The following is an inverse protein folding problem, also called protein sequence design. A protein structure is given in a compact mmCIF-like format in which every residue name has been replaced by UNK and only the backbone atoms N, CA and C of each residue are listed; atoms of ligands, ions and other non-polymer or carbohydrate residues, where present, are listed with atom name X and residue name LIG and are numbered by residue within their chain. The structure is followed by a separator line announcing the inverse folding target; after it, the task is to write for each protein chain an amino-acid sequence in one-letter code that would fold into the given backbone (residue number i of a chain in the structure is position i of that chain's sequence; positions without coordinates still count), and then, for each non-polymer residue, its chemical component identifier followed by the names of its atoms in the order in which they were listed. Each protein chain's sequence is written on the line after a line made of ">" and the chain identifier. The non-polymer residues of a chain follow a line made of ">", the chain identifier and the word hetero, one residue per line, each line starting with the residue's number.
data_IF_740878054620
#
_entry.id   IF_740878054620
#
_cell.length_a   1.000
_cell.length_b   1.000
_cell.length_c   1.000
_cell.angle_alpha   90.00
_cell.angle_beta   90.00
_cell.angle_gamma   90.00
#
_symmetry.space_group_name_H-M   'P 1'
#
loop_
_entity.id
_entity.type
_entity.pdbx_description
1 polymer ?
#
# COMPACT_ATOMS: atom_id res chain seq x y z
N UNK A 1 5.18 43.58 -20.71
CA UNK A 1 5.98 42.28 -20.04
C UNK A 1 6.97 42.37 -19.32
N UNK A 2 7.27 42.20 -18.21
CA UNK A 2 8.08 42.10 -17.25
C UNK A 2 9.49 41.43 -18.03
N UNK A 3 10.61 42.40 -18.59
CA UNK A 3 11.61 41.00 -18.67
C UNK A 3 12.02 40.07 -17.82
N UNK A 4 12.31 39.04 -18.06
CA UNK A 4 13.11 38.03 -17.66
C UNK A 4 14.38 37.77 -17.57
N UNK A 5 15.40 37.16 -16.66
CA UNK A 5 16.40 36.91 -16.93
C UNK A 5 16.79 35.59 -16.91
N UNK A 6 17.43 35.33 -17.82
CA UNK A 6 18.07 33.95 -17.81
C UNK A 6 18.93 33.50 -17.11
N UNK A 7 19.34 32.39 -16.12
CA UNK A 7 20.06 31.99 -14.99
C UNK A 7 20.14 30.14 -15.46
N UNK A 8 21.40 29.84 -16.02
CA UNK A 8 22.20 29.00 -16.77
C UNK A 8 22.83 27.80 -15.30
N UNK A 9 22.05 26.94 -15.74
CA UNK A 9 22.42 26.01 -14.49
C UNK A 9 22.83 24.49 -15.11
N UNK A 10 23.68 24.08 -14.81
CA UNK A 10 24.57 22.89 -15.44
C UNK A 10 24.91 21.91 -14.36
N UNK A 11 24.53 20.51 -14.19
CA UNK A 11 25.64 19.45 -13.53
C UNK A 11 26.15 18.42 -14.45
N UNK A 12 27.24 18.12 -14.73
CA UNK A 12 27.84 17.43 -15.70
C UNK A 12 27.59 17.82 -17.42
N UNK A 13 26.74 16.93 -18.03
CA UNK A 13 26.49 16.85 -19.30
C UNK A 13 24.78 17.40 -19.39
N UNK A 14 24.54 17.92 -18.29
CA UNK A 14 23.15 17.97 -18.07
C UNK A 14 23.06 19.75 -18.05
N UNK A 15 21.57 20.26 -18.73
CA UNK A 15 21.75 21.89 -18.50
C UNK A 15 20.50 22.20 -18.65
N UNK A 16 20.24 23.17 -17.80
CA UNK A 16 18.93 24.09 -17.82
C UNK A 16 18.69 25.49 -17.61
N UNK A 17 17.96 26.15 -18.68
CA UNK A 17 17.50 27.91 -18.52
C UNK A 17 16.53 28.11 -17.34
N UNK A 18 16.99 28.57 -16.12
CA UNK A 18 15.32 29.21 -15.37
C UNK A 18 15.36 30.45 -15.33
N UNK A 19 14.33 30.48 -16.45
CA UNK A 19 13.98 32.02 -16.23
C UNK A 19 13.01 32.58 -14.84
N UNK A 20 13.82 33.84 -14.37
CA UNK A 20 13.72 34.54 -13.09
C UNK A 20 12.74 35.89 -13.76
N UNK A 21 12.31 36.83 -12.52
CA UNK A 21 11.95 38.49 -12.36
C UNK A 21 13.58 38.72 -12.12
N UNK A 22 13.98 40.04 -12.92
CA UNK A 22 15.46 40.55 -12.49
C UNK A 22 15.89 40.55 -10.71
N UNK A 23 14.91 40.51 -9.99
CA UNK A 23 15.46 40.95 -8.87
C UNK A 23 15.76 39.47 -7.84
N UNK A 24 15.35 38.01 -8.60
CA UNK A 24 15.75 36.77 -8.36
C UNK A 24 17.34 36.60 -9.07
N UNK A 25 17.75 37.24 -10.25
CA UNK A 25 18.58 36.92 -10.76
C UNK A 25 19.96 36.19 -10.10
N UNK A 26 20.33 37.52 -9.14
CA UNK A 26 21.69 37.04 -8.30
C UNK A 26 21.26 36.08 -7.28
N UNK A 27 20.49 36.49 -7.08
CA UNK A 27 20.15 35.46 -5.57
C UNK A 27 19.79 33.73 -6.23
N UNK A 28 19.25 33.74 -7.35
CA UNK A 28 19.85 32.30 -7.88
C UNK A 28 20.73 31.98 -8.60
N UNK A 29 21.67 32.88 -8.91
CA UNK A 29 22.73 32.52 -9.22
C UNK A 29 23.67 31.76 -7.90
N UNK A 30 23.52 32.51 -6.88
CA UNK A 30 23.87 32.69 -5.67
C UNK A 30 23.94 30.84 -4.99
N UNK A 31 22.45 30.41 -5.47
CA UNK A 31 21.33 29.16 -5.07
C UNK A 31 22.91 27.77 -6.26
N UNK A 32 22.65 28.64 -7.14
CA UNK A 32 23.21 27.44 -8.21
C UNK A 32 24.46 27.28 -7.76
N UNK A 33 25.54 28.10 -7.14
CA UNK A 33 26.88 28.02 -6.75
C UNK A 33 26.93 26.92 -5.63
N UNK A 34 25.64 27.36 -5.07
CA UNK A 34 25.50 26.32 -3.42
C UNK A 34 25.23 25.28 -3.77
N UNK A 35 24.46 24.96 -4.90
CA UNK A 35 23.95 23.26 -5.46
C UNK A 35 25.20 21.97 -5.37
N UNK A 36 24.75 21.35 -4.73
CA UNK A 36 25.66 20.15 -4.16
C UNK A 36 25.36 19.13 -5.91
N UNK A 37 26.87 18.78 -6.35
CA UNK A 37 27.14 18.04 -7.29
C UNK A 37 26.81 16.44 -7.22
N UNK A 38 25.58 16.42 -8.09
CA UNK A 38 24.96 15.08 -8.44
C UNK A 38 25.07 14.24 -9.12
N UNK A 39 25.89 13.01 -9.65
CA UNK A 39 26.17 12.57 -10.56
C UNK A 39 25.12 11.80 -11.32
N UNK A 40 24.04 11.54 -10.12
CA UNK A 40 23.17 10.43 -10.60
C UNK A 40 22.15 11.31 -11.32
N UNK A 41 22.28 12.85 -12.22
CA UNK A 41 21.22 13.29 -12.93
C UNK A 41 21.61 12.95 -14.05
N UNK A 42 20.85 12.55 -14.79
CA UNK A 42 20.97 12.19 -16.12
C UNK A 42 19.78 13.21 -16.87
N UNK A 43 19.02 13.99 -16.72
CA UNK A 43 17.96 14.43 -17.40
C UNK A 43 17.60 16.06 -16.76
N UNK A 44 17.18 16.94 -17.59
CA UNK A 44 17.15 17.97 -18.05
C UNK A 44 15.72 18.44 -16.57
N UNK A 45 15.16 16.96 -16.57
CA UNK A 45 13.54 17.39 -15.29
C UNK A 45 14.47 16.93 -14.07
N UNK A 46 15.24 15.87 -13.77
CA UNK A 46 16.08 15.72 -13.01
C UNK A 46 16.69 16.73 -12.37
N UNK A 47 17.61 17.77 -12.99
CA UNK A 47 17.99 18.97 -12.86
C UNK A 47 17.31 19.91 -11.87
N UNK A 48 15.74 20.21 -12.56
CA UNK A 48 15.20 21.30 -12.55
C UNK A 48 14.62 20.90 -10.47
N UNK A 49 14.25 19.44 -10.57
CA UNK A 49 13.93 18.69 -9.24
C UNK A 49 14.53 19.31 -8.09
N UNK A 50 16.30 18.80 -8.51
CA UNK A 50 17.58 18.99 -7.92
C UNK A 50 17.31 20.45 -7.38
N UNK A 51 17.57 21.06 -7.91
CA UNK A 51 17.44 22.65 -8.37
C UNK A 51 16.40 23.07 -7.23
N UNK A 52 15.20 22.91 -7.31
CA UNK A 52 13.87 23.13 -6.82
C UNK A 52 13.71 22.54 -5.09
N UNK A 53 14.83 21.50 -4.85
CA UNK A 53 14.49 20.98 -3.53
C UNK A 53 15.92 21.89 -2.65
N UNK A 54 16.95 22.35 -3.63
CA UNK A 54 17.67 22.99 -3.58
C UNK A 54 17.15 24.73 -2.44
N UNK A 55 16.55 25.14 -3.58
CA UNK A 55 15.94 26.59 -3.49
C UNK A 55 14.46 26.41 -2.40
N UNK A 56 13.68 25.26 -2.25
CA UNK A 56 12.81 25.42 -1.17
C UNK A 56 13.38 25.25 0.28
N UNK A 57 14.73 25.02 0.03
CA UNK A 57 15.58 24.46 1.58
C UNK A 57 16.12 25.78 2.29
N UNK A 58 16.60 27.30 1.18
CA UNK A 58 17.07 28.28 1.33
C UNK A 58 16.09 29.82 0.70
N UNK A 59 15.02 29.41 0.30
CA UNK A 59 14.58 30.75 -0.69
C UNK A 59 13.06 30.39 -1.02
N UNK A 60 12.01 30.68 -0.83
CA UNK A 60 10.86 30.30 -1.05
C UNK A 60 10.29 30.90 -2.43
N UNK A 61 10.71 32.15 -2.54
CA UNK A 61 10.54 33.23 -4.01
C UNK A 61 11.70 32.35 -5.36
N UNK A 62 12.68 32.04 -5.14
CA UNK A 62 13.54 31.29 -5.99
C UNK A 62 13.02 29.70 -6.01
N UNK A 63 12.50 28.94 -5.43
CA UNK A 63 11.81 27.55 -5.49
C UNK A 63 10.45 27.71 -6.19
N UNK A 64 9.61 29.51 -6.02
CA UNK A 64 8.35 29.14 -6.77
C UNK A 64 8.73 29.48 -7.98
N UNK A 65 9.69 30.00 -8.77
CA UNK A 65 10.18 30.41 -9.93
C UNK A 65 10.93 29.59 -10.21
N UNK A 66 11.50 29.00 -9.96
CA UNK A 66 12.17 27.55 -10.20
C UNK A 66 11.12 25.69 -10.85
N UNK A 67 10.25 26.06 -9.91
CA UNK A 67 8.55 25.35 -9.50
C UNK A 67 7.79 25.57 -11.14
N UNK A 68 7.40 27.12 -11.23
CA UNK A 68 7.07 27.45 -12.46
C UNK A 68 7.87 27.67 -13.81
N UNK A 69 9.04 27.36 -13.49
CA UNK A 69 10.08 27.17 -14.86
C UNK A 69 9.69 25.67 -15.05
N UNK A 70 9.87 24.84 -14.22
CA UNK A 70 9.77 23.65 -14.49
C UNK A 70 8.56 23.41 -14.97
N UNK A 71 7.67 23.38 -15.08
CA UNK A 71 6.15 23.37 -14.94
C UNK A 71 6.33 23.56 -16.13
N UNK A 72 6.31 25.20 -16.94
CA UNK A 72 6.45 25.90 -18.04
C UNK A 72 6.99 24.59 -19.31
N UNK A 73 8.41 24.14 -18.82
CA UNK A 73 9.55 24.17 -20.09
C UNK A 73 8.52 22.16 -20.21
N UNK A 74 8.03 21.67 -19.10
CA UNK A 74 7.80 20.36 -19.62
C UNK A 74 5.93 20.12 -19.36
N UNK A 75 5.18 21.27 -19.65
CA UNK A 75 3.68 21.20 -19.55
C UNK A 75 3.45 20.43 -18.23
N UNK A 76 3.67 21.15 -17.09
CA UNK A 76 3.02 19.93 -16.17
C UNK A 76 1.61 19.85 -15.67
N UNK A 77 1.01 21.45 -15.86
CA UNK A 77 -0.09 21.21 -15.15
C UNK A 77 -1.05 20.94 -16.38
N UNK A 78 -0.94 20.76 -17.45
CA UNK A 78 -1.40 20.12 -18.54
C UNK A 78 -1.37 18.39 -18.92
N UNK A 79 -0.28 18.02 -18.49
CA UNK A 79 -0.42 16.41 -19.07
C UNK A 79 -0.57 15.69 -17.69
N UNK A 80 -0.27 16.55 -16.42
CA UNK A 80 0.50 16.08 -14.90
C UNK A 80 1.98 15.38 -14.74
N UNK A 81 2.31 15.94 -13.46
CA UNK A 81 3.49 15.22 -13.71
C UNK A 81 3.51 13.66 -13.68
N UNK A 82 3.21 13.04 -13.40
CA UNK A 82 3.06 11.52 -13.06
C UNK A 82 3.63 11.08 -15.10
N UNK A 83 2.51 11.71 -15.54
CA UNK A 83 2.43 11.30 -16.72
C UNK A 83 3.90 11.64 -17.31
N UNK A 84 4.30 13.11 -17.05
CA UNK A 84 5.35 13.23 -17.43
C UNK A 84 6.81 13.12 -17.23
N UNK A 85 6.71 12.46 -16.34
CA UNK A 85 7.74 11.42 -15.46
C UNK A 85 8.01 10.14 -16.43
N UNK A 86 6.78 9.56 -16.49
CA UNK A 86 6.84 8.30 -17.25
C UNK A 86 7.08 8.61 -19.02
N UNK A 87 6.38 9.26 -19.58
CA UNK A 87 7.25 10.04 -20.58
C UNK A 87 8.72 10.43 -20.97
N UNK A 88 9.65 10.80 -20.19
CA UNK A 88 10.78 10.94 -20.04
C UNK A 88 11.38 9.78 -19.80
N UNK A 89 10.76 8.36 -19.96
CA UNK A 89 11.56 7.11 -19.59
C UNK A 89 12.48 7.45 -17.87
N UNK A 90 12.13 8.10 -16.84
CA UNK A 90 12.77 8.21 -15.71
C UNK A 90 12.89 7.16 -15.05
N UNK A 91 13.83 5.72 -14.16
CA UNK A 91 14.03 5.31 -13.64
C UNK A 91 12.99 5.54 -12.12
N UNK A 92 12.71 4.43 -11.59
CA UNK A 92 12.14 4.90 -10.02
C UNK A 92 12.96 5.86 -8.95
N UNK A 93 14.13 5.84 -9.24
CA UNK A 93 14.61 6.81 -7.96
C UNK A 93 14.69 8.14 -8.82
N UNK A 94 14.48 8.47 -10.35
CA UNK A 94 14.72 9.58 -10.70
C UNK A 94 13.26 10.05 -10.97
N UNK A 95 12.21 8.90 -10.84
CA UNK A 95 10.80 9.68 -10.74
C UNK A 95 10.60 10.02 -9.45
N UNK A 96 11.20 9.07 -8.62
CA UNK A 96 10.51 9.44 -7.17
C UNK A 96 10.85 10.85 -6.71
N UNK A 97 12.46 11.22 -7.32
CA UNK A 97 13.05 12.46 -7.13
C UNK A 97 12.33 13.77 -7.03
N UNK A 98 11.97 13.57 -8.71
CA UNK A 98 11.12 14.77 -9.52
C UNK A 98 9.74 14.57 -9.39
N UNK A 99 9.08 13.51 -8.61
CA UNK A 99 7.53 14.19 -7.60
C UNK A 99 7.38 14.49 -6.81
N UNK A 100 9.19 14.01 -5.62
CA UNK A 100 8.88 14.59 -4.57
C UNK A 100 9.57 16.03 -4.28
N UNK A 101 10.54 16.53 -5.31
CA UNK A 101 10.60 17.54 -5.69
C UNK A 101 9.10 18.94 -5.93
N UNK A 102 8.24 17.95 -7.08
CA UNK A 102 7.39 19.07 -7.51
C UNK A 102 6.28 19.14 -6.69
N UNK A 103 6.01 18.14 -5.61
CA UNK A 103 4.70 18.29 -4.25
C UNK A 103 5.13 19.28 -3.11
N UNK A 104 6.57 19.13 -3.22
CA UNK A 104 7.22 20.32 -1.90
C UNK A 104 6.73 21.25 -1.97
N UNK A 105 5.85 22.13 -2.79
CA UNK A 105 5.31 23.50 -2.72
C UNK A 105 3.70 23.41 -1.91
N UNK A 106 3.42 22.38 -2.14
CA UNK A 106 1.66 21.82 -1.76
C UNK A 106 0.88 22.68 -1.28
N UNK A 107 1.71 23.28 -0.40
CA UNK A 107 0.95 24.45 0.98
C UNK A 107 1.26 25.57 0.26
N UNK A 108 2.15 25.80 -0.46
CA UNK A 108 2.71 27.38 -0.82
C UNK A 108 1.55 28.37 -1.65
N UNK A 109 0.66 29.31 -1.39
CA UNK A 109 0.02 29.33 -2.13
C UNK A 109 -0.07 30.46 -3.25
N UNK A 110 1.57 30.70 -3.78
CA UNK A 110 2.08 30.92 -4.85
C UNK A 110 2.42 29.84 -6.03
N UNK A 111 2.33 28.43 -4.95
CA UNK A 111 2.79 27.41 -6.00
C UNK A 111 1.04 26.50 -6.63
N UNK A 112 0.07 27.01 -5.95
CA UNK A 112 -1.22 26.62 -6.32
C UNK A 112 -1.56 26.67 -7.81
N UNK A 113 -0.96 27.52 -8.85
CA UNK A 113 -1.48 27.39 -10.07
C UNK A 113 -0.61 26.20 -10.82
N UNK A 114 0.10 25.41 -10.20
CA UNK A 114 1.11 24.78 -10.77
C UNK A 114 0.16 23.69 -10.52
N UNK A 115 -0.58 23.31 -9.64
CA UNK A 115 -1.36 22.04 -9.34
C UNK A 115 -2.52 21.79 -9.10
N UNK A 116 -3.32 23.60 -9.77
CA UNK A 116 -4.34 22.94 -9.98
C UNK A 116 -4.83 24.87 -10.68
N UNK A 117 -4.05 24.07 -12.49
CA UNK A 117 -4.88 25.25 -13.02
C UNK A 117 -6.37 25.68 -13.07
N UNK A 118 -6.37 26.82 -13.44
CA UNK A 118 -7.95 27.84 -13.49
C UNK A 118 -8.56 27.21 -14.80
N UNK A 119 -7.74 26.36 -15.90
CA UNK A 119 -8.41 25.76 -16.82
C UNK A 119 -8.17 24.42 -16.35
N UNK A 120 -8.71 23.60 -15.63
CA UNK A 120 -8.52 22.28 -14.91
C UNK A 120 -7.50 21.23 -15.23
N UNK A 121 -6.92 20.25 -14.94
CA UNK A 121 -6.07 19.50 -15.99
C UNK A 121 -7.52 18.58 -16.17
N UNK A 122 -7.99 18.58 -17.33
CA UNK A 122 -8.69 17.63 -17.91
C UNK A 122 -8.60 16.44 -16.95
N UNK A 123 -9.49 15.85 -16.26
CA UNK A 123 -9.77 14.53 -15.51
C UNK A 123 -8.93 13.08 -16.48
N UNK A 124 -8.07 12.50 -16.27
CA UNK A 124 -8.04 11.34 -17.08
C UNK A 124 -8.63 10.85 -17.21
N UNK A 125 -8.86 10.52 -18.97
CA UNK A 125 -9.89 9.58 -19.49
C UNK A 125 -10.52 8.54 -18.86
N UNK A 126 -9.95 8.05 -18.44
CA UNK A 126 -10.23 7.15 -17.47
C UNK A 126 -11.69 7.56 -16.41
N UNK A 127 -11.57 8.45 -15.66
CA UNK A 127 -12.58 9.60 -14.87
C UNK A 127 -13.55 10.34 -15.49
N UNK A 128 -12.99 10.36 -16.81
CA UNK A 128 -13.98 11.75 -17.70
C UNK A 128 -15.10 10.99 -18.48
N UNK A 129 -15.04 9.44 -19.19
CA UNK A 129 -15.56 8.87 -19.80
C UNK A 129 -16.50 8.36 -19.17
N UNK A 130 -17.96 8.93 -19.69
CA UNK A 130 -19.47 7.67 -19.45
C UNK A 130 -19.80 6.91 -19.86
N UNK A 131 -18.01 6.03 -20.73
CA UNK A 131 -18.43 4.72 -21.45
C UNK A 131 -17.72 4.28 -20.32
N UNK A 132 -16.80 4.04 -19.42
CA UNK A 132 -16.02 3.72 -18.55
C UNK A 132 -16.78 3.64 -17.76
N UNK A 133 -16.67 2.46 -16.40
CA UNK A 133 -17.55 2.16 -15.43
C UNK A 133 -15.77 1.69 -14.24
N UNK A 134 -15.93 2.32 -13.26
CA UNK A 134 -14.82 2.13 -12.45
C UNK A 134 -15.30 1.26 -10.97
N UNK A 135 -14.51 0.02 -10.63
CA UNK A 135 -14.45 -0.43 -9.17
C UNK A 135 -12.88 0.15 -8.56
N UNK A 136 -12.97 0.51 -7.70
CA UNK A 136 -11.92 0.21 -6.38
C UNK A 136 -11.92 -0.93 -6.48
N UNK A 137 -10.79 -1.25 -5.71
CA UNK A 137 -10.20 -2.56 -5.10
C UNK A 137 -9.28 -2.55 -3.83
N UNK A 138 -9.56 -3.32 -3.22
CA UNK A 138 -8.59 -3.31 -1.98
C UNK A 138 -8.07 -4.44 -1.48
N UNK A 139 -7.01 -4.58 -1.31
CA UNK A 139 -6.18 -6.02 -1.44
C UNK A 139 -6.30 -6.74 0.36
N UNK A 140 -6.08 -7.43 0.49
CA UNK A 140 -6.37 -7.93 1.94
C UNK A 140 -4.79 -7.90 2.59
N UNK A 141 -4.90 -8.56 3.64
CA UNK A 141 -3.78 -8.86 4.63
C UNK A 141 -2.26 -8.68 3.53
N UNK A 142 -0.87 -7.98 4.26
CA UNK A 142 0.12 -8.15 3.09
C UNK A 142 0.81 -9.20 3.26
N UNK A 143 0.72 -10.59 3.70
CA UNK A 143 1.72 -11.17 4.06
C UNK A 143 3.32 -10.88 4.27
N UNK A 144 3.61 -9.48 4.36
CA UNK A 144 5.06 -9.58 4.69
C UNK A 144 4.91 -7.89 5.14
N UNK A 145 5.87 -7.63 5.38
CA UNK A 145 6.50 -6.04 5.93
C UNK A 145 6.60 -4.99 4.68
N UNK A 146 6.43 -5.71 3.71
CA UNK A 146 6.61 -4.71 2.32
C UNK A 146 5.69 -3.69 2.24
N UNK A 147 4.12 -3.42 2.97
CA UNK A 147 3.23 -2.46 3.11
C UNK A 147 4.15 -0.73 3.57
N UNK A 148 4.95 -1.62 4.56
CA UNK A 148 5.92 -0.17 5.47
C UNK A 148 6.82 0.42 4.26
N UNK A 149 7.49 -0.14 3.46
CA UNK A 149 8.10 0.41 2.49
C UNK A 149 7.76 1.31 1.28
N UNK A 150 6.22 0.44 1.48
CA UNK A 150 5.10 1.22 0.17
C UNK A 150 5.08 2.46 1.09
N UNK A 151 4.37 2.52 2.37
CA UNK A 151 3.95 3.73 3.15
C UNK A 151 5.35 5.01 3.26
N UNK A 152 7.21 4.46 3.38
CA UNK A 152 7.59 5.38 3.28
C UNK A 152 7.96 5.62 1.92
N UNK A 153 7.62 5.00 0.97
CA UNK A 153 7.90 5.61 -0.29
C UNK A 153 6.64 7.06 -0.89
N UNK A 154 5.22 6.44 0.00
CA UNK A 154 4.27 7.33 -0.25
C UNK A 154 4.43 8.72 0.68
N UNK A 155 4.64 8.45 2.10
CA UNK A 155 5.24 9.83 2.75
C UNK A 155 6.81 10.62 2.53
N UNK A 156 7.85 9.71 1.48
CA UNK A 156 8.74 10.78 0.94
C UNK A 156 7.98 11.23 -0.75
N UNK A 157 7.50 11.01 -1.11
CA UNK A 157 7.04 11.97 -2.01
C UNK A 157 5.85 13.09 -2.25
N UNK A 158 4.91 12.33 -1.50
CA UNK A 158 3.50 13.24 -0.92
C UNK A 158 3.98 13.54 0.40
N UNK A 159 4.43 14.72 1.20
CA UNK A 159 5.09 14.25 2.66
C UNK A 159 3.84 15.56 3.08
N UNK A 160 4.16 16.86 1.92
CA UNK A 160 2.94 17.85 2.00
C UNK A 160 1.50 17.59 2.18
N UNK A 161 1.03 16.18 1.57
CA UNK A 161 -0.75 15.97 0.87
C UNK A 161 -0.42 14.85 2.40
N UNK A 162 0.68 14.19 2.89
CA UNK A 162 0.19 13.20 4.19
C UNK A 162 0.54 13.38 5.51
N UNK A 163 1.75 14.09 5.47
CA UNK A 163 2.57 14.41 6.93
C UNK A 163 1.34 14.19 8.04
N UNK A 164 0.27 15.15 8.02
CA UNK A 164 -0.40 15.62 9.00
C UNK A 164 -1.10 14.39 9.28
N UNK A 165 -1.92 14.09 8.29
CA UNK A 165 -2.76 12.65 8.19
C UNK A 165 -2.20 11.56 9.07
N UNK A 166 -1.06 11.46 8.51
CA UNK A 166 -0.27 10.10 9.17
C UNK A 166 0.01 10.44 10.40
N UNK A 167 0.40 11.50 10.94
CA UNK A 167 0.73 11.83 12.34
C UNK A 167 -0.38 11.94 13.22
N UNK A 168 -1.73 12.34 12.79
CA UNK A 168 -3.07 12.37 13.44
C UNK A 168 -3.64 10.69 13.64
N UNK A 169 -3.38 10.24 12.47
CA UNK A 169 -3.54 8.27 12.22
C UNK A 169 -2.93 7.69 13.30
N UNK A 170 -1.50 8.16 12.90
CA UNK A 170 -0.71 6.88 13.82
C UNK A 170 -0.79 7.62 15.42
N UNK A 171 -0.88 8.54 15.47
CA UNK A 171 -1.40 9.19 17.27
C UNK A 171 -2.36 8.30 17.79
N UNK A 172 -3.25 8.30 16.64
CA UNK A 172 -4.87 7.52 17.12
C UNK A 172 -4.43 6.06 17.69
N UNK A 173 -4.18 5.51 16.26
CA UNK A 173 -3.79 4.14 16.18
C UNK A 173 -2.81 3.72 17.93
N UNK A 174 -1.82 4.38 18.21
CA UNK A 174 -0.87 4.13 19.68
C UNK A 174 -1.74 4.64 20.62
N UNK A 175 -2.84 5.38 20.40
CA UNK A 175 -3.81 5.89 21.92
C UNK A 175 -4.42 4.70 22.17
N UNK A 176 -5.13 3.69 21.12
CA UNK A 176 -5.72 2.44 21.32
C UNK A 176 -5.31 1.38 22.07
N UNK A 177 -3.71 1.28 21.43
CA UNK A 177 -3.10 0.64 22.19
C UNK A 177 -2.62 0.23 23.49
N UNK A 178 -2.48 1.94 24.03
CA UNK A 178 -2.67 2.09 25.51
C UNK A 178 -3.94 1.60 26.51
N UNK A 179 -4.88 1.00 25.84
CA UNK A 179 -6.03 -0.01 26.25
C UNK A 179 -5.37 -1.38 27.05
N UNK A 180 -5.78 -1.18 28.54
CA UNK A 180 -5.05 -2.80 29.09
C UNK A 180 -5.63 -3.44 28.23
N UNK A 181 -6.98 -3.60 28.03
CA UNK A 181 -7.86 -4.91 27.18
C UNK A 181 -6.97 -5.19 25.85
N UNK A 182 -6.21 -4.49 25.34
CA UNK A 182 -5.62 -4.51 24.17
C UNK A 182 -3.91 -4.65 24.44
N UNK A 183 -3.47 -3.72 25.05
CA UNK A 183 -1.88 -3.90 25.46
C UNK A 183 -1.11 -5.15 25.16
N UNK A 184 -1.96 -6.43 25.51
CA UNK A 184 -1.34 -7.45 26.23
C UNK A 184 -0.71 -8.43 24.63
N UNK A 185 -1.19 -7.58 23.38
CA UNK A 185 -0.42 -8.27 22.21
C UNK A 185 0.29 -7.25 20.94
N UNK A 186 -0.20 -5.80 21.78
CA UNK A 186 0.86 -4.98 21.42
C UNK A 186 2.84 -4.72 22.41
N UNK A 187 3.00 -5.69 21.99
CA UNK A 187 4.45 -6.04 22.96
C UNK A 187 5.42 -5.13 22.59
N UNK A 188 5.50 -4.72 21.65
CA UNK A 188 6.25 -3.43 21.43
C UNK A 188 5.60 -2.12 20.36
N UNK A 189 4.46 -1.60 21.46
CA UNK A 189 3.69 -0.68 20.86
C UNK A 189 3.46 -0.75 19.14
N UNK A 190 2.89 0.20 18.77
CA UNK A 190 2.60 0.36 17.51
C UNK A 190 2.72 2.10 17.07
N UNK A 191 3.96 2.49 17.07
CA UNK A 191 4.96 3.32 16.53
C UNK A 191 4.62 3.74 15.19
N UNK A 192 3.17 3.57 14.98
CA UNK A 192 3.56 3.55 12.71
C UNK A 192 4.12 4.87 12.64
N UNK A 193 4.33 6.50 12.92
CA UNK A 193 4.99 7.16 12.65
C UNK A 193 5.99 7.23 12.51
N UNK A 194 7.31 6.54 13.78
CA UNK A 194 8.67 6.32 13.59
C UNK A 194 8.49 5.35 12.80
N UNK A 195 8.04 4.11 12.18
CA UNK A 195 8.58 3.18 11.51
C UNK A 195 8.14 4.02 10.11
N UNK A 196 7.45 4.35 9.84
CA UNK A 196 7.02 4.95 8.13
C UNK A 196 8.02 6.21 8.16
N UNK A 197 7.91 7.05 8.80
CA UNK A 197 9.50 8.29 9.01
C UNK A 197 10.85 7.98 9.43
N UNK A 198 11.18 6.54 9.80
CA UNK A 198 12.07 6.10 9.71
C UNK A 198 12.60 6.62 11.24
N UNK A 199 12.00 7.56 11.96
CA UNK A 199 12.83 8.11 13.14
C UNK A 199 12.86 7.14 14.45
N UNK A 200 12.59 6.08 14.62
CA UNK A 200 11.94 5.29 15.94
C UNK A 200 12.59 4.02 14.77
N UNK A 201 13.30 3.10 16.44
CA UNK A 201 14.05 1.74 16.16
C UNK A 201 12.03 0.69 15.64
N UNK A 202 12.19 0.35 14.23
CA UNK A 202 11.47 -1.01 13.91
C UNK A 202 11.73 -2.41 14.39
N UNK A 203 10.53 -2.51 15.24
CA UNK A 203 10.22 -4.07 15.36
C UNK A 203 10.90 -5.18 13.91
N UNK A 204 11.34 -6.00 14.74
CA UNK A 204 11.86 -7.38 13.70
C UNK A 204 10.30 -7.89 12.88
N UNK A 205 10.31 -8.38 11.67
CA UNK A 205 9.66 -8.44 10.84
C UNK A 205 8.42 -9.63 11.49
N UNK A 206 8.77 -10.60 12.01
CA UNK A 206 7.63 -11.51 12.98
C UNK A 206 6.09 -10.78 13.52
N UNK A 207 6.85 -9.23 14.24
CA UNK A 207 6.05 -8.43 14.86
C UNK A 207 5.34 -7.77 13.68
N UNK A 208 5.65 -7.73 12.52
CA UNK A 208 5.06 -6.22 11.58
C UNK A 208 4.00 -7.19 10.73
N UNK A 209 4.51 -8.78 10.61
CA UNK A 209 3.33 -9.15 9.58
C UNK A 209 2.12 -9.58 10.97
N UNK A 210 2.45 -9.79 11.78
CA UNK A 210 1.22 -10.31 12.58
C UNK A 210 0.22 -9.06 12.95
N UNK A 211 -1.28 -9.86 12.93
CA UNK A 211 -2.70 -9.23 12.80
C UNK A 211 -2.48 -7.93 13.42
N UNK A 212 -2.35 -7.40 14.53
CA UNK A 212 -2.76 -6.42 15.47
C UNK A 212 -1.90 -5.40 14.92
N UNK A 213 -0.89 -5.68 14.23
CA UNK A 213 0.06 -4.44 13.66
C UNK A 213 -0.70 -4.14 11.87
N UNK A 214 -0.37 -5.11 11.20
CA UNK A 214 -0.26 -5.48 9.96
C UNK A 214 -1.50 -4.93 9.41
N UNK A 215 -2.97 -5.18 10.05
CA UNK A 215 -3.75 -5.02 9.57
C UNK A 215 -4.64 -3.58 9.64
N UNK A 216 -4.57 -2.83 10.73
CA UNK A 216 -4.30 -1.20 10.89
C UNK A 216 -3.36 -0.56 9.57
N UNK A 217 -2.12 -1.39 9.41
CA UNK A 217 -0.81 -0.45 9.26
C UNK A 217 -1.54 -0.59 7.09
N UNK A 218 -1.84 -2.18 7.20
CA UNK A 218 -2.04 -1.76 5.57
C UNK A 218 -3.27 -1.00 5.36
N UNK A 219 -4.23 -1.07 5.89
CA UNK A 219 -5.46 -0.25 6.25
C UNK A 219 -5.37 1.33 6.00
N UNK A 220 -4.21 1.86 6.92
CA UNK A 220 -3.16 3.18 6.42
C UNK A 220 -2.60 3.21 5.56
N UNK A 221 -2.08 2.36 4.86
CA UNK A 221 -1.12 2.76 3.41
C UNK A 221 -2.65 2.83 2.21
N UNK A 222 -3.03 2.00 2.76
CA UNK A 222 -4.49 1.45 1.71
C UNK A 222 -5.27 3.39 1.61
N UNK A 223 -5.38 4.20 3.05
CA UNK A 223 -6.26 5.34 3.07
C UNK A 223 -5.19 6.17 2.33
N UNK A 224 -3.74 5.87 2.68
CA UNK A 224 -2.59 6.92 2.30
C UNK A 224 -2.90 7.28 0.77
N UNK A 225 -3.09 6.09 -0.12
CA UNK A 225 -2.63 6.00 -1.30
C UNK A 225 -4.48 6.57 -1.80
N UNK A 226 -5.64 6.50 -1.11
CA UNK A 226 -7.05 6.81 -1.48
C UNK A 226 -6.73 8.39 -1.41
N UNK A 227 -6.03 8.95 -0.53
CA UNK A 227 -5.64 10.79 -0.01
C UNK A 227 -5.09 11.14 -1.04
N UNK A 228 -3.90 10.28 -1.56
CA UNK A 228 -2.69 10.86 -2.77
C UNK A 228 -3.44 10.66 -3.98
N UNK A 229 -4.40 9.90 -4.19
CA UNK A 229 -5.18 9.82 -5.60
C UNK A 229 -6.10 10.99 -5.41
N UNK A 230 -7.23 11.40 -4.72
CA UNK A 230 -7.96 12.90 -4.82
C UNK A 230 -7.22 13.81 -5.00
N UNK A 231 -6.43 14.01 -4.10
CA UNK A 231 -5.09 15.57 -3.57
C UNK A 231 -4.93 15.79 -5.44
N UNK A 232 -4.53 14.60 -5.83
CA UNK A 232 -3.57 14.90 -7.21
C UNK A 232 -4.27 14.96 -8.56
N UNK A 233 -5.55 14.42 -8.23
CA UNK A 233 -6.92 14.77 -9.36
C UNK A 233 -7.68 16.06 -9.22
N UNK A 234 -7.20 16.97 -7.97
CA UNK A 234 -7.71 17.97 -7.63
C UNK A 234 -9.17 17.94 -7.24
N UNK A 235 -9.76 16.88 -6.70
CA UNK A 235 -10.97 16.12 -6.33
C UNK A 235 -11.64 16.38 -5.25
N UNK A 236 -12.29 16.66 -4.57
CA UNK A 236 -12.79 16.38 -3.30
C UNK A 236 -13.20 14.89 -3.53
N UNK A 237 -12.81 14.27 -1.87
CA UNK A 237 -13.62 13.08 -1.75
C UNK A 237 -14.46 12.61 -1.62
N UNK A 238 -15.90 13.34 -1.95
CA UNK A 238 -16.91 12.67 -2.64
C UNK A 238 -17.09 12.71 -3.89
N UNK A 239 -16.51 13.73 -4.29
CA UNK A 239 -16.33 13.73 -6.19
C UNK A 239 -15.21 12.67 -6.41
N UNK A 240 -14.37 11.98 -5.79
CA UNK A 240 -13.62 10.75 -6.15
C UNK A 240 -14.64 10.07 -5.88
N UNK A 241 -15.71 9.36 -5.07
CA UNK A 241 -16.39 8.74 -4.79
C UNK A 241 -17.55 8.37 -5.92
N UNK A 242 -18.02 9.56 -6.98
CA UNK A 242 -18.98 9.95 -8.01
C UNK A 242 -18.46 9.08 -8.98
N UNK A 243 -17.16 9.05 -9.03
CA UNK A 243 -16.07 8.63 -10.10
C UNK A 243 -16.11 7.21 -10.78
N UNK A 244 -16.44 6.47 -9.36
CA UNK A 244 -16.43 5.64 -9.15
C UNK A 244 -18.38 4.52 -9.35
N UNK A 245 -18.69 4.99 -10.46
CA UNK A 245 -20.25 5.35 -10.96
C UNK A 245 -20.66 3.28 -11.15
N UNK A 246 -19.89 2.62 -11.16
CA UNK A 246 -20.09 1.51 -11.47
C UNK A 246 -21.18 0.40 -10.50
N UNK A 247 -21.89 -0.53 -10.65
CA UNK A 247 -22.65 -1.12 -9.99
C UNK A 247 -22.06 -1.59 -8.91
N UNK A 248 -20.57 -1.78 -8.69
CA UNK A 248 -20.10 -2.31 -7.62
C UNK A 248 -18.95 -0.78 -7.51
N UNK A 249 -18.88 0.27 -6.37
CA UNK A 249 -18.39 1.27 -6.23
C UNK A 249 -16.60 0.87 -5.74
N UNK A 250 -17.01 -0.01 -4.58
CA UNK A 250 -15.48 -0.31 -4.12
C UNK A 250 -15.90 -1.90 -4.02
N UNK A 251 -14.51 -2.87 -4.17
CA UNK A 251 -14.83 -4.29 -3.56
C UNK A 251 -13.49 -4.46 -2.75
N UNK A 252 -13.57 -5.31 -1.48
CA UNK A 252 -12.19 -4.95 -0.54
C UNK A 252 -12.38 -6.72 -0.22
N UNK A 253 -10.77 -7.23 -0.69
CA UNK A 253 -10.68 -8.62 -0.39
C UNK A 253 -10.40 -8.54 1.14
N UNK A 254 -11.00 -9.88 1.69
CA UNK A 254 -11.00 -10.02 3.03
C UNK A 254 -10.56 -8.28 3.63
N UNK A 255 -9.54 -7.95 4.97
CA UNK A 255 -9.69 -6.67 5.55
C UNK A 255 -9.69 -5.32 4.85
N UNK A 256 -9.48 -5.68 3.50
CA UNK A 256 -9.99 -4.36 2.39
C UNK A 256 -11.11 -4.00 2.34
N UNK A 257 -12.18 -5.21 2.67
CA UNK A 257 -13.43 -4.38 2.90
C UNK A 257 -13.74 -3.29 3.51
N UNK A 258 -12.67 -3.41 4.85
CA UNK A 258 -13.06 -1.87 5.50
C UNK A 258 -12.63 -1.03 4.62
N UNK A 259 -11.53 -0.60 4.03
CA UNK A 259 -11.43 0.62 3.47
C UNK A 259 -12.18 0.72 1.98
N UNK A 260 -12.85 -0.80 1.31
CA UNK A 260 -13.69 -0.13 0.86
C UNK A 260 -14.78 0.42 0.82
N UNK A 261 -15.87 0.01 2.22
CA UNK A 261 -16.65 0.68 2.91
C UNK A 261 -16.12 2.34 3.22
N UNK A 262 -15.20 2.63 3.54
CA UNK A 262 -14.46 3.64 3.79
C UNK A 262 -14.61 4.94 3.05
N UNK A 263 -14.00 3.98 1.62
CA UNK A 263 -14.46 4.87 0.28
C UNK A 263 -16.09 5.27 -0.41
N UNK A 264 -16.12 4.09 0.02
CA UNK A 264 -18.05 4.65 -0.19
C UNK A 264 -18.59 5.53 0.63
N UNK A 265 -18.26 5.49 1.83
CA UNK A 265 -18.54 7.05 2.88
C UNK A 265 -17.82 8.39 2.70
N UNK A 266 -17.25 8.38 1.78
CA UNK A 266 -16.12 9.58 1.65
C UNK A 266 -17.25 10.54 0.75
N UNK A 267 -17.70 11.83 1.87
CA UNK A 267 -18.44 13.14 1.18
C UNK A 267 -17.47 14.27 0.81
N UNK A 268 -16.44 14.57 1.82
CA UNK A 268 -15.49 15.31 1.81
C UNK A 268 -14.58 15.20 2.66
N UNK A 269 -13.42 16.31 2.82
CA UNK A 269 -12.36 16.48 3.72
C UNK A 269 -12.41 15.82 5.03
N UNK A 270 -13.42 16.44 5.59
CA UNK A 270 -14.09 16.10 6.81
C UNK A 270 -14.43 14.94 7.09
N UNK A 271 -15.44 14.20 6.54
CA UNK A 271 -15.53 13.02 6.18
C UNK A 271 -14.24 11.82 5.75
N UNK A 272 -13.22 12.44 5.19
CA UNK A 272 -11.87 11.44 5.28
C UNK A 272 -11.44 11.32 6.47
N UNK A 273 -11.03 11.99 7.44
CA UNK A 273 -10.72 12.10 8.89
C UNK A 273 -11.47 11.01 9.49
N UNK A 274 -12.62 11.05 9.59
CA UNK A 274 -13.59 10.67 10.41
C UNK A 274 -14.08 9.18 10.17
N UNK A 275 -14.01 8.70 9.20
CA UNK A 275 -14.58 7.78 8.64
C UNK A 275 -12.73 6.60 8.51
N UNK A 276 -11.75 7.61 8.10
CA UNK A 276 -10.91 7.17 8.24
C UNK A 276 -10.16 6.31 9.89
N UNK A 277 -10.78 7.10 10.81
CA UNK A 277 -10.64 6.50 12.44
C UNK A 277 -11.59 5.54 12.87
N UNK A 278 -12.70 5.32 12.02
CA UNK A 278 -13.66 4.32 12.29
C UNK A 278 -12.96 3.47 11.77
N UNK A 279 -12.17 3.04 10.27
CA UNK A 279 -12.00 2.30 9.08
C UNK A 279 -10.85 1.37 10.15
N UNK A 280 -9.52 2.45 10.32
CA UNK A 280 -8.28 1.92 11.41
C UNK A 280 -8.92 1.57 13.02
N UNK A 281 -9.45 2.09 13.34
CA UNK A 281 -10.07 1.20 15.24
C UNK A 281 -10.68 -0.04 14.25
N UNK A 282 -11.48 -0.36 13.74
CA UNK A 282 -12.28 -1.57 13.27
C UNK A 282 -10.87 -2.59 12.99
N UNK A 283 -10.12 -2.55 11.86
CA UNK A 283 -8.83 -2.70 11.78
C UNK A 283 -7.83 -3.22 12.62
N UNK A 284 -7.62 -2.38 13.34
CA UNK A 284 -6.95 -2.67 15.36
C UNK A 284 -7.82 -3.65 15.60
N UNK A 285 -9.32 -3.33 15.67
CA UNK A 285 -9.79 -4.78 16.32
C UNK A 285 -10.18 -5.84 16.18
N UNK A 286 -9.91 -6.23 14.60
CA UNK A 286 -10.25 -7.50 14.02
C UNK A 286 -8.84 -7.88 13.98
N UNK A 287 -7.56 -7.29 14.31
CA UNK A 287 -5.80 -8.10 14.37
C UNK A 287 -6.02 -8.17 16.05
N UNK A 288 -6.48 -7.04 16.97
CA UNK A 288 -6.27 -7.46 18.20
C UNK A 288 -7.05 -9.43 18.83
N UNK A 289 -8.55 -9.03 18.89
CA UNK A 289 -9.71 -9.29 19.35
C UNK A 289 -9.10 -11.07 18.79
N UNK A 290 -8.87 -11.57 17.77
CA UNK A 290 -8.47 -12.82 17.78
C UNK A 290 -7.54 -13.53 18.75
N UNK A 291 -6.54 -12.93 18.55
CA UNK A 291 -5.30 -13.14 19.03
C UNK A 291 -5.20 -12.93 20.89
N UNK A 292 -6.20 -12.05 21.08
CA UNK A 292 -6.87 -12.14 22.39
C UNK A 292 -7.52 -13.37 23.15
N UNK A 293 -8.60 -13.10 22.47
CA UNK A 293 -9.72 -14.59 22.90
C UNK A 293 -9.17 -15.99 22.63
N UNK A 294 -8.22 -16.03 21.13
CA UNK A 294 -8.23 -17.40 21.36
C UNK A 294 -6.13 -17.31 20.97
N UNK A 295 -5.55 -17.04 22.11
CA UNK A 295 -3.87 -16.84 21.93
C UNK A 295 -3.32 -18.75 21.65
N UNK A 296 -4.14 -19.12 21.56
CA UNK A 296 -3.69 -21.15 21.10
C UNK A 296 -4.21 -20.69 19.49
N UNK A 297 -4.42 -19.71 18.90
CA UNK A 297 -4.11 -19.61 17.07
C UNK A 297 -2.93 -19.02 17.40
N UNK A 298 -2.36 -18.30 17.78
CA UNK A 298 -1.03 -17.84 17.67
C UNK A 298 0.63 -18.47 18.14
N UNK A 299 0.98 -19.16 17.07
CA UNK A 299 2.03 -19.92 17.66
C UNK A 299 2.98 -19.31 17.10
N UNK A 300 4.18 -18.67 18.34
CA UNK A 300 5.36 -17.82 17.82
C UNK A 300 6.36 -19.21 17.07
N UNK A 301 7.03 -18.73 16.45
CA UNK A 301 8.09 -19.19 15.68
C UNK A 301 8.86 -20.53 15.78
N UNK A 302 7.84 -21.55 16.90
CA UNK A 302 8.98 -22.87 17.09
C UNK A 302 8.77 -23.82 16.73
N UNK A 303 7.79 -23.64 15.58
CA UNK A 303 7.35 -24.99 14.52
C UNK A 303 8.47 -25.32 13.36
N UNK A 304 9.40 -25.95 13.23
CA UNK A 304 10.08 -26.30 12.36
C UNK A 304 9.09 -26.49 10.53
N UNK A 305 9.95 -25.75 9.80
CA UNK A 305 9.06 -25.80 8.46
C UNK A 305 9.48 -27.44 8.24
N UNK A 306 8.30 -28.08 7.50
CA UNK A 306 8.75 -29.33 6.42
C UNK A 306 9.82 -29.48 5.70
N UNK A 307 10.18 -28.36 4.52
CA UNK A 307 11.20 -28.00 3.66
C UNK A 307 11.93 -26.75 4.57
N UNK A 308 13.59 -26.84 4.48
CA UNK A 308 14.20 -25.56 4.47
C UNK A 308 13.54 -24.42 3.63
N UNK A 309 13.13 -24.60 2.80
CA UNK A 309 12.37 -23.30 1.71
C UNK A 309 11.27 -23.19 1.60
N UNK A 310 10.20 -23.62 2.84
CA UNK A 310 9.26 -23.45 3.16
C UNK A 310 9.04 -22.45 4.21
N UNK A 311 7.80 -21.53 3.84
CA UNK A 311 7.26 -20.37 4.75
C UNK A 311 7.25 -21.37 6.61
N UNK A 312 6.92 -20.41 7.11
CA UNK A 312 6.96 -21.11 8.58
C UNK A 312 5.44 -21.49 8.87
N UNK A 313 5.04 -22.63 9.60
CA UNK A 313 3.65 -23.09 9.45
C UNK A 313 2.49 -21.76 10.41
N UNK A 314 1.85 -21.35 9.36
CA UNK A 314 0.48 -20.59 9.60
C UNK A 314 -0.43 -21.21 9.80
N UNK A 315 -1.61 -20.42 10.18
CA UNK A 315 -2.80 -20.99 10.24
C UNK A 315 -3.93 -20.64 9.19
N UNK A 316 -3.34 -20.51 8.01
CA UNK A 316 -3.71 -20.25 6.73
C UNK A 316 -3.08 -20.83 5.74
N UNK A 317 -3.67 -21.79 4.93
CA UNK A 317 -2.81 -22.60 3.21
C UNK A 317 -3.67 -21.92 2.37
N UNK A 318 -2.65 -21.98 1.73
CA UNK A 318 -2.85 -21.17 0.08
C UNK A 318 -3.10 -22.19 -0.95
N UNK A 319 -4.49 -22.98 -1.51
CA UNK A 319 -4.23 -24.32 -1.82
C UNK A 319 -4.62 -24.17 -3.60
N UNK A 320 -3.60 -24.25 -4.72
CA UNK A 320 -3.83 -24.30 -6.08
C UNK A 320 -4.09 -25.55 -6.81
N UNK A 321 -4.96 -25.75 -7.96
CA UNK A 321 -4.74 -26.96 -8.88
C UNK A 321 -5.64 -27.89 -8.69
N UNK A 322 -7.12 -27.62 -7.60
CA UNK A 322 -7.87 -28.34 -7.26
C UNK A 322 -9.22 -27.28 -7.61
N UNK A 323 -10.40 -28.41 -8.23
CA UNK A 323 -11.85 -27.69 -8.16
C UNK A 323 -12.07 -27.45 -6.60
N UNK A 324 -13.44 -26.88 -6.00
CA UNK A 324 -14.28 -26.10 -5.34
C UNK A 324 -14.58 -27.49 -5.07
N UNK A 325 -15.37 -28.21 -5.22
CA UNK A 325 -15.87 -29.15 -4.75
C UNK A 325 -14.86 -30.04 -4.79
N UNK A 326 -13.40 -30.49 -5.73
CA UNK A 326 -12.45 -31.50 -5.04
C UNK A 326 -11.90 -31.38 -3.60
N UNK A 327 -11.60 -29.76 -3.98
CA UNK A 327 -11.06 -29.52 -2.54
C UNK A 327 -12.03 -29.26 -1.56
N UNK A 328 -13.04 -29.57 -1.50
CA UNK A 328 -14.14 -29.73 -0.54
C UNK A 328 -14.17 -31.01 -0.01
N UNK A 329 -14.28 -31.89 -1.10
CA UNK A 329 -14.33 -33.49 -0.56
C UNK A 329 -12.74 -34.16 0.14
N UNK A 330 -11.71 -33.18 -0.04
CA UNK A 330 -10.56 -33.23 0.55
C UNK A 330 -10.34 -32.72 2.11
N UNK A 331 -11.19 -31.84 2.17
CA UNK A 331 -11.35 -30.72 3.28
C UNK A 331 -12.42 -32.37 4.69
N UNK A 332 -13.25 -32.54 3.95
CA UNK A 332 -15.15 -33.31 4.66
C UNK A 332 -13.74 -34.61 5.09
N UNK A 333 -13.02 -35.54 4.30
CA UNK A 333 -12.07 -36.66 4.41
C UNK A 333 -11.02 -36.23 5.40
N UNK A 334 -10.71 -35.29 5.25
CA UNK A 334 -9.45 -34.67 6.42
C UNK A 334 -9.90 -34.51 7.99
N UNK A 335 -11.43 -33.72 7.57
CA UNK A 335 -11.81 -33.70 8.78
C UNK A 335 -13.05 -34.44 9.37
N UNK A 336 -13.42 -36.19 9.24
CA UNK A 336 -13.83 -37.07 9.51
C UNK A 336 -12.66 -37.52 10.17
N UNK A 337 -11.22 -37.35 9.75
CA UNK A 337 -10.30 -38.10 10.53
C UNK A 337 -9.61 -37.42 11.75
N UNK A 338 -10.20 -36.13 12.14
CA UNK A 338 -9.83 -35.19 13.09
C UNK A 338 -10.97 -35.71 14.68
N UNK A 339 -10.33 -35.69 15.62
CA UNK A 339 -10.87 -36.19 17.03
C UNK A 339 -12.24 -34.59 17.16
N UNK A 340 -11.88 -33.81 17.15
CA UNK A 340 -12.75 -33.02 17.48
C UNK A 340 -12.57 -31.52 16.55
N UNK A 341 -14.29 -30.69 16.59
CA UNK A 341 -14.34 -30.00 15.25
C UNK A 341 -13.27 -28.66 15.78
N UNK A 342 -13.16 -28.45 16.47
CA UNK A 342 -11.83 -27.67 17.16
C UNK A 342 -10.35 -27.49 15.81
N UNK A 343 -10.40 -28.79 15.31
CA UNK A 343 -9.07 -29.17 14.54
C UNK A 343 -9.85 -29.58 13.32
N UNK A 344 -10.76 -28.82 12.63
CA UNK A 344 -11.33 -29.23 11.77
C UNK A 344 -10.64 -27.69 10.59
N UNK A 345 -10.30 -28.11 9.33
CA UNK A 345 -9.95 -27.07 7.84
C UNK A 345 -11.10 -26.32 7.73
N UNK A 346 -11.67 -25.16 7.19
CA UNK A 346 -12.66 -24.99 6.70
C UNK A 346 -11.99 -24.25 5.38
N UNK A 347 -12.95 -24.14 4.30
CA UNK A 347 -12.58 -23.38 3.22
C UNK A 347 -13.08 -21.58 3.54
N UNK A 348 -11.78 -20.95 3.33
CA UNK A 348 -11.93 -19.57 4.02
C UNK A 348 -12.32 -18.45 2.89
N UNK A 349 -11.53 -18.64 1.88
CA UNK A 349 -11.31 -17.55 0.52
C UNK A 349 -11.72 -18.41 -0.68
N UNK A 350 -12.25 -18.06 -1.51
CA UNK A 350 -12.41 -18.59 -2.83
C UNK A 350 -11.55 -16.95 -4.07
N UNK A 351 -10.23 -17.34 -4.36
CA UNK A 351 -9.66 -16.21 -4.88
C UNK A 351 -10.12 -16.55 -6.08
N UNK A 352 -10.48 -17.74 -7.22
CA UNK A 352 -10.64 -18.05 -8.39
C UNK A 352 -11.21 -19.70 -8.43
N UNK A 353 -11.38 -20.24 -9.99
CA UNK A 353 -12.03 -21.35 -9.72
C UNK A 353 -11.19 -22.41 -9.20
N UNK A 354 -9.87 -22.38 -8.88
CA UNK A 354 -8.68 -23.33 -8.82
C UNK A 354 -7.98 -22.92 -7.67
N UNK A 355 -8.23 -21.65 -7.32
CA UNK A 355 -7.28 -21.16 -5.86
C UNK A 355 -8.05 -21.03 -4.96
N UNK A 356 -8.16 -21.34 -3.72
CA UNK A 356 -8.45 -20.98 -2.52
C UNK A 356 -7.43 -20.63 -1.42
N UNK A 357 -8.08 -20.39 -0.14
CA UNK A 357 -7.63 -20.05 1.11
C UNK A 357 -8.26 -21.04 2.31
N UNK A 358 -7.44 -22.08 2.80
CA UNK A 358 -8.09 -22.61 3.73
C UNK A 358 -7.82 -22.32 5.26
N UNK A 359 -8.55 -22.24 6.06
CA UNK A 359 -8.01 -21.42 7.78
C UNK A 359 -7.88 -22.96 8.57
N UNK A 360 -7.67 -23.08 9.43
CA UNK A 360 -7.48 -23.88 10.34
C UNK A 360 -6.71 -24.06 11.58
N UNK A 361 -6.51 -24.52 12.63
CA UNK A 361 -5.18 -24.50 13.41
C UNK A 361 -3.86 -24.60 13.22
N UNK A 362 -2.90 -23.94 13.31
CA UNK A 362 -1.86 -24.58 13.17
C UNK A 362 -0.92 -25.75 12.75
N UNK A 363 -1.88 -26.09 13.89
CA UNK A 363 -0.88 -27.99 13.78
C UNK A 363 -2.02 -28.50 12.93
N UNK A 364 -3.18 -28.21 12.65
CA UNK A 364 -4.41 -28.39 11.50
C UNK A 364 -4.03 -28.37 9.98
N UNK A 365 -3.17 -27.36 10.06
CA UNK A 365 -2.59 -26.73 8.99
C UNK A 365 -1.43 -27.33 8.43
N UNK A 366 -0.84 -27.66 9.41
CA UNK A 366 0.79 -28.48 8.73
C UNK A 366 -0.09 -29.62 8.24
N UNK A 367 -0.79 -31.03 9.38
CA UNK A 367 -1.17 -31.96 9.12
C UNK A 367 -2.06 -31.88 7.59
N UNK A 368 -2.72 -30.89 7.38
CA UNK A 368 -3.49 -30.83 5.86
C UNK A 368 -2.75 -30.61 4.96
N UNK A 369 -1.77 -29.85 4.84
CA UNK A 369 -0.72 -30.03 4.01
C UNK A 369 0.04 -31.16 3.55
N UNK A 370 0.36 -31.95 4.42
CA UNK A 370 0.96 -33.21 4.01
C UNK A 370 -0.28 -33.85 3.87
N UNK A 371 -1.52 -33.93 3.93
CA UNK A 371 -2.50 -34.62 3.70
C UNK A 371 -2.93 -34.93 2.65
N UNK A 372 -2.41 -33.43 1.90
CA UNK A 372 -2.89 -32.42 0.39
C UNK A 372 -1.53 -33.38 -0.42
N UNK A 373 -0.32 -33.27 0.28
CA UNK A 373 0.78 -33.73 -0.96
C UNK A 373 1.09 -35.25 -0.94
N UNK A 374 0.20 -35.84 0.16
CA UNK A 374 -0.01 -37.46 0.27
C UNK A 374 -0.55 -37.63 -1.33
N UNK A 375 -1.44 -37.01 -1.66
CA UNK A 375 -2.61 -37.31 -2.84
C UNK A 375 -2.78 -36.33 -3.86
N UNK A 376 -1.85 -35.41 -4.04
CA UNK A 376 -0.97 -34.67 -5.20
C UNK A 376 0.10 -35.19 -5.68
N UNK A 377 0.15 -35.39 -7.10
CA UNK A 377 1.50 -35.35 -7.77
C UNK A 377 2.00 -33.94 -7.70
N UNK A 378 3.71 -34.17 -7.56
CA UNK A 378 4.51 -32.99 -7.88
C UNK A 378 4.30 -32.64 -9.24
N UNK A 379 4.60 -31.16 -9.49
CA UNK A 379 4.62 -30.46 -10.45
C UNK A 379 5.51 -30.42 -11.36
N UNK A 380 6.43 -31.26 -11.27
CA UNK A 380 7.26 -31.93 -11.95
C UNK A 380 7.52 -33.24 -12.65
N UNK A 381 5.95 -34.03 -11.59
CA UNK A 381 6.27 -35.54 -11.66
C UNK A 381 5.07 -35.79 -13.32
N UNK A 382 6.25 -36.28 -13.82
CA UNK A 382 6.11 -37.20 -15.29
C UNK A 382 5.19 -38.29 -15.20
N UNK A 383 3.68 -37.92 -15.49
CA UNK A 383 2.71 -38.86 -15.63
C UNK A 383 2.34 -39.23 -16.90
N UNK A 384 2.94 -39.21 -17.72
CA UNK A 384 2.67 -39.30 -19.24
C UNK A 384 2.45 -40.63 -19.31
N UNK A 385 3.37 -41.51 -18.39
CA UNK A 385 3.27 -42.93 -18.89
C UNK A 385 2.21 -43.68 -17.74
N UNK A 386 1.06 -42.29 -17.01
CA UNK A 386 0.05 -43.24 -15.98
C UNK A 386 -1.62 -42.67 -17.38
N UNK A 387 -1.91 -44.25 -17.28
CA UNK A 387 -3.24 -43.38 -17.63
C UNK A 387 -3.98 -42.82 -17.06
N UNK A 388 -4.88 -41.81 -17.79
CA UNK A 388 -5.66 -40.66 -17.20
C UNK A 388 -5.90 -40.98 -16.04
N UNK A 389 -7.33 -41.69 -16.01
CA UNK A 389 -8.14 -42.10 -14.67
C UNK A 389 -7.37 -42.33 -13.46
N UNK A 390 -6.09 -42.75 -13.85
CA UNK A 390 -5.18 -43.34 -12.71
C UNK A 390 -3.93 -42.10 -11.63
N UNK A 391 -3.98 -40.91 -13.24
CA UNK A 391 -3.09 -39.62 -12.31
C UNK A 391 -3.75 -38.85 -11.28
N UNK A 392 -2.70 -38.84 -10.22
CA UNK A 392 -2.92 -37.80 -9.39
C UNK A 392 -3.14 -36.52 -9.95
N UNK A 393 -4.29 -35.29 -9.38
CA UNK A 393 -4.50 -34.51 -9.27
C UNK A 393 -2.81 -33.86 -8.98
N UNK A 394 -2.47 -32.82 -9.51
CA UNK A 394 -1.54 -31.54 -9.39
C UNK A 394 -1.95 -30.53 -8.22
N UNK A 395 -1.78 -30.86 -7.08
CA UNK A 395 -2.27 -29.81 -6.35
C UNK A 395 -1.52 -29.58 -5.16
N UNK A 396 -1.01 -28.35 -5.39
CA UNK A 396 -0.07 -27.32 -4.43
C UNK A 396 -0.50 -26.79 -3.00
N UNK A 397 0.03 -26.76 -1.77
CA UNK A 397 -0.42 -26.12 -0.63
C UNK A 397 0.68 -25.54 -0.23
N UNK A 398 0.46 -24.23 0.11
CA UNK A 398 1.22 -23.28 1.23
C UNK A 398 1.09 -22.21 2.04
N UNK A 399 2.04 -22.48 3.23
CA UNK A 399 1.53 -21.07 4.21
C UNK A 399 1.03 -19.74 3.14
N UNK A 400 0.46 -19.28 3.98
CA UNK A 400 -0.23 -17.67 4.09
C UNK A 400 0.18 -17.07 5.19
N UNK A 401 1.58 -15.99 5.27
CA UNK A 401 2.03 -15.22 6.18
C UNK A 401 0.49 -14.62 6.85
N UNK A 402 -0.30 -15.27 7.28
CA UNK A 402 -1.23 -14.40 8.14
C UNK A 402 -1.17 -15.31 9.66
N UNK A 403 -1.34 -14.54 10.95
CA UNK A 403 -0.65 -15.21 11.89
C UNK A 403 -2.79 -15.54 13.18
N UNK A 404 -3.83 -15.66 11.96
CA UNK A 404 -5.42 -15.80 12.42
C UNK A 404 -5.96 -16.56 11.66
N UNK A 405 -6.63 -17.59 11.83
CA UNK A 405 -7.24 -18.21 10.88
C UNK A 405 -8.99 -17.29 10.22
N UNK A 406 -8.32 -16.26 9.77
CA UNK A 406 -9.79 -15.85 9.35
C UNK A 406 -10.69 -16.18 8.21
N UNK A 407 -11.81 -15.82 8.30
CA UNK A 407 -12.95 -16.22 7.83
C UNK A 407 -12.83 -17.91 7.68
N UNK A 408 -13.33 -18.45 9.51
CA UNK A 408 -13.96 -19.71 9.83
C UNK A 408 -14.40 -19.34 11.20
N UNK A 409 -14.90 -20.83 11.12
CA UNK A 409 -15.93 -20.79 12.43
C UNK A 409 -14.91 -20.90 13.66
N UNK A 410 -13.94 -21.48 13.72
CA UNK A 410 -12.73 -21.12 14.99
C UNK A 410 -12.96 -19.41 15.58
N UNK A 411 -12.98 -18.61 14.81
CA UNK A 411 -13.38 -16.92 15.06
C UNK A 411 -14.67 -16.56 15.95
N UNK A 412 -15.46 -17.54 15.59
CA UNK A 412 -17.22 -17.32 15.95
C UNK A 412 -17.06 -16.34 17.19
N UNK A 413 -16.64 -16.96 18.48
CA UNK A 413 -16.56 -16.68 19.22
C UNK A 413 -15.85 -14.64 19.71
N UNK A 414 -15.69 -14.30 18.39
CA UNK A 414 -14.41 -13.26 18.19
C UNK A 414 -15.13 -12.46 17.81
N UNK A 415 -16.63 -12.71 17.08
CA UNK A 415 -17.48 -11.48 16.68
C UNK A 415 -18.28 -10.84 17.70
N UNK A 416 -18.88 -11.30 18.70
CA UNK A 416 -19.91 -11.14 19.69
C UNK A 416 -19.33 -9.92 20.34
#
# INVERSE_FOLDING_TARGET
>A
MTALSAVDVSQGIVAIVVHVAPELESHLHNLVRTLAPDTSIATPLELCAHLLEHCAAHSGPAALAVLGAMCRQFGIPATNVHVVVQQHGLDEPAARRVLRAYYLLWDVEGARHCYRSSDAPALPALFASDATRLTAMFGGQPGSSAYLDEARWLLDVYRPLLGDYVTRMSAFLGSLTQDSRLAQVYTKGLDAHGWISQSGPEPGADYLVAAPVSMPLAGLVQLMQVMVLYKTLGVSPGELVRRFDGKCLAAGHSQGIAVAAALAMLSDEASFELVSTKALGILLLVGALPQILHPKYFFGSSAQPLKPTETAPRPMLYVRGATKPALEALLAEFNERQPTDSRHAHLAVTNSHDQFVVAATVMSAVKLAEFIAARAAQPDEDQSKVPFSRRKPVITASFVDITVPYHSPLLEQAVD
#
